data_IF_094353658537
#
_entry.id   IF_094353658537
#
_cell.length_a   1.000
_cell.length_b   1.000
_cell.length_c   1.000
_cell.angle_alpha   90.00
_cell.angle_beta   90.00
_cell.angle_gamma   90.00
#
_symmetry.space_group_name_H-M   'P 1'
#
loop_
_entity.id
_entity.type
_entity.pdbx_description
1 polymer ?
#
# COMPACT_ATOMS: atom_id res chain seq x y z
N UNK A 1 -18.08 -2.65 8.50
CA UNK A 1 -17.35 -3.47 7.30
C UNK A 1 -17.56 -5.19 7.27
N UNK A 2 -17.73 -6.40 6.07
CA UNK A 2 -17.71 -7.47 5.88
C UNK A 2 -16.60 -8.07 6.95
N UNK A 3 -17.54 -9.34 7.25
CA UNK A 3 -16.37 -9.92 8.10
C UNK A 3 -15.26 -10.88 6.67
N UNK A 4 -15.88 -10.54 5.75
CA UNK A 4 -14.91 -11.29 4.72
C UNK A 4 -15.05 -10.23 3.14
N UNK A 5 -14.31 -9.76 3.14
CA UNK A 5 -13.81 -8.85 2.22
C UNK A 5 -12.87 -8.55 1.03
N UNK A 6 -12.96 -7.89 0.10
CA UNK A 6 -11.65 -8.00 -1.03
C UNK A 6 -10.87 -6.53 -0.43
N UNK A 7 -9.39 -6.46 -1.00
CA UNK A 7 -8.44 -5.12 -1.08
C UNK A 7 -9.75 -4.15 -1.38
N UNK A 8 -10.13 -4.23 -2.95
CA UNK A 8 -10.90 -3.13 -3.69
C UNK A 8 -11.97 -2.66 -2.63
N UNK A 9 -12.59 -3.46 -2.09
CA UNK A 9 -13.92 -3.13 -1.19
C UNK A 9 -13.48 -2.65 -0.14
N UNK A 10 -12.58 -2.56 0.07
CA UNK A 10 -11.52 -2.11 1.87
C UNK A 10 -11.56 -1.07 1.57
N UNK A 11 -11.22 -0.29 0.48
CA UNK A 11 -10.08 0.93 0.13
C UNK A 11 -11.48 1.40 -0.59
N UNK A 12 -12.48 1.10 -1.39
CA UNK A 12 -13.24 1.95 -2.44
C UNK A 12 -14.06 2.65 -1.19
N UNK A 13 -13.94 3.97 -1.93
CA UNK A 13 -14.88 5.11 -1.21
C UNK A 13 -14.79 5.29 0.30
N UNK A 14 -13.62 4.39 0.77
CA UNK A 14 -13.18 4.68 2.32
C UNK A 14 -12.26 5.13 2.25
N UNK A 15 -11.59 6.22 3.64
CA UNK A 15 -10.59 6.36 4.03
C UNK A 15 -10.18 5.54 5.27
N UNK A 16 -9.03 5.42 4.63
CA UNK A 16 -8.57 4.45 5.95
C UNK A 16 -6.91 5.31 6.25
N UNK A 17 -6.70 4.90 7.53
CA UNK A 17 -5.55 5.87 8.39
C UNK A 17 -4.74 4.95 9.22
N UNK A 18 -3.04 4.79 8.96
CA UNK A 18 -2.78 4.64 10.53
C UNK A 18 -2.71 5.60 11.76
N UNK A 19 -3.45 5.23 12.58
CA UNK A 19 -3.00 6.02 14.12
C UNK A 19 -1.70 6.70 14.83
N UNK A 20 -2.00 7.54 14.97
CA UNK A 20 -0.91 8.14 15.84
C UNK A 20 0.18 7.25 17.11
N UNK A 21 -0.89 6.38 17.24
CA UNK A 21 -0.26 4.94 18.67
C UNK A 21 0.27 4.31 17.99
N UNK A 22 -0.09 4.11 17.05
CA UNK A 22 0.90 3.06 15.90
C UNK A 22 2.02 3.15 15.65
N UNK A 23 3.00 1.94 15.34
CA UNK A 23 4.12 2.03 14.99
C UNK A 23 4.31 2.75 13.81
N UNK A 24 5.34 3.27 12.95
CA UNK A 24 5.92 3.72 11.73
C UNK A 24 6.09 2.33 10.85
N UNK A 25 5.93 2.46 9.43
CA UNK A 25 6.64 1.56 8.33
C UNK A 25 7.67 0.67 8.82
N UNK A 26 7.22 -0.49 9.07
CA UNK A 26 9.39 -1.12 9.60
C UNK A 26 8.94 -2.48 8.77
N UNK A 27 9.00 -2.60 7.94
CA UNK A 27 9.12 -3.41 7.07
C UNK A 27 10.26 -3.45 6.19
N UNK A 28 11.11 -4.56 5.69
CA UNK A 28 12.56 -4.32 5.49
C UNK A 28 12.63 -4.97 4.53
N UNK A 29 12.59 -4.45 3.37
CA UNK A 29 13.41 -4.90 1.77
C UNK A 29 14.70 -5.37 1.68
N UNK A 30 15.21 -6.43 1.68
CA UNK A 30 16.13 -7.18 0.96
C UNK A 30 16.62 -6.92 -0.89
N UNK A 31 17.67 -5.92 -0.74
CA UNK A 31 17.87 -5.28 -2.18
C UNK A 31 19.11 -7.03 -3.08
N UNK A 32 19.54 -7.66 -1.89
CA UNK A 32 20.32 -8.59 -2.60
C UNK A 32 19.86 -9.86 -1.52
N UNK A 33 20.14 -11.15 -2.86
CA UNK A 33 19.55 -12.11 -1.90
C UNK A 33 20.19 -12.94 -0.11
N UNK A 34 19.38 -13.25 0.37
CA UNK A 34 20.12 -13.42 2.44
C UNK A 34 19.35 -14.73 2.08
N UNK A 35 19.87 -15.38 3.07
CA UNK A 35 19.39 -16.58 4.21
C UNK A 35 18.19 -16.11 4.58
N UNK A 36 17.70 -15.38 5.15
CA UNK A 36 16.47 -14.51 5.45
C UNK A 36 16.08 -13.17 5.31
N UNK A 37 15.17 -13.85 4.02
CA UNK A 37 14.32 -12.91 3.13
C UNK A 37 13.55 -12.23 4.12
N UNK A 38 13.23 -10.43 3.75
CA UNK A 38 12.75 -9.44 4.40
C UNK A 38 11.05 -9.67 4.62
N UNK A 39 10.60 -9.00 4.61
CA UNK A 39 8.66 -8.86 5.20
C UNK A 39 8.31 -8.69 3.33
N UNK A 40 8.96 -7.55 3.05
CA UNK A 40 8.53 -7.16 1.76
C UNK A 40 8.79 -8.24 0.24
N UNK A 41 9.79 -9.04 1.19
CA UNK A 41 11.00 -10.13 -0.38
C UNK A 41 9.49 -11.23 -0.10
N UNK A 42 9.43 -11.81 0.70
CA UNK A 42 7.84 -12.62 0.99
C UNK A 42 6.94 -12.42 0.50
N UNK A 43 6.72 -11.22 1.15
CA UNK A 43 5.12 -10.68 0.01
C UNK A 43 4.90 -10.76 -1.21
N UNK A 44 6.65 -10.10 -2.00
CA UNK A 44 5.87 -10.23 -3.87
C UNK A 44 6.48 -11.61 -3.49
N UNK A 45 7.14 -12.64 -3.30
CA UNK A 45 7.34 -13.75 -3.41
C UNK A 45 5.69 -14.71 -3.61
N UNK A 46 5.19 -14.69 -2.05
CA UNK A 46 4.35 -15.67 -1.96
C UNK A 46 2.60 -14.72 -2.71
N UNK A 47 3.05 -13.21 -3.41
CA UNK A 47 2.07 -12.85 -4.75
C UNK A 47 2.81 -13.39 -6.34
N UNK A 48 3.71 -13.40 -6.37
CA UNK A 48 4.25 -14.45 -7.76
C UNK A 48 3.77 -15.82 -7.83
N UNK A 49 4.06 -16.15 -6.54
CA UNK A 49 3.56 -18.04 -6.88
C UNK A 49 2.46 -18.12 -6.37
N UNK A 50 1.57 -17.73 -5.97
CA UNK A 50 0.34 -17.26 -6.12
C UNK A 50 -0.15 -17.19 -7.60
N UNK A 51 0.41 -16.34 -8.30
CA UNK A 51 0.05 -15.84 -9.61
C UNK A 51 0.59 -17.06 -10.74
N UNK A 52 1.55 -17.97 -10.58
CA UNK A 52 1.92 -18.79 -11.38
C UNK A 52 1.12 -19.97 -11.01
N UNK A 53 0.76 -20.05 -9.65
CA UNK A 53 -0.51 -21.13 -9.37
C UNK A 53 -1.94 -21.38 -10.28
N UNK A 54 -2.01 -22.75 -10.41
CA UNK A 54 -2.94 -22.82 -11.05
C UNK A 54 -5.11 -22.91 -10.06
N UNK A 55 -4.41 -22.39 -8.86
CA UNK A 55 -5.85 -22.28 -7.76
C UNK A 55 -6.47 -21.45 -8.18
N UNK A 56 -7.71 -21.95 -7.88
CA UNK A 56 -9.07 -20.93 -8.33
C UNK A 56 -8.94 -20.00 -7.19
N UNK A 57 -8.78 -20.57 -6.18
CA UNK A 57 -9.23 -19.54 -4.64
C UNK A 57 -8.76 -17.92 -4.86
N UNK A 58 -9.18 -17.34 -3.82
CA UNK A 58 -8.35 -15.90 -3.51
C UNK A 58 -7.44 -16.49 -2.64
N UNK A 59 -6.58 -15.09 -3.26
CA UNK A 59 -5.38 -14.82 -2.15
C UNK A 59 -5.52 -14.16 -0.71
N UNK A 60 -5.36 -15.31 0.55
CA UNK A 60 -5.58 -14.11 1.88
C UNK A 60 -4.63 -13.58 2.13
N UNK A 61 -4.79 -12.30 2.11
CA UNK A 61 -4.25 -10.84 2.55
C UNK A 61 -3.77 -11.49 4.23
N UNK A 62 -4.75 -11.89 5.11
CA UNK A 62 -4.85 -12.07 6.17
C UNK A 62 -5.88 -11.12 6.86
N UNK A 63 -5.86 -11.16 8.24
CA UNK A 63 -6.95 -10.43 9.05
C UNK A 63 -6.51 -8.79 8.98
N UNK A 64 -7.49 -7.67 9.11
CA UNK A 64 -7.34 -6.60 9.43
C UNK A 64 -8.47 -6.31 10.72
N UNK A 65 -7.93 -5.38 11.26
CA UNK A 65 -8.97 -4.82 12.21
C UNK A 65 -8.88 -3.41 12.44
N UNK A 66 -10.13 -2.85 12.21
CA UNK A 66 -10.23 -1.42 12.25
C UNK A 66 -11.30 -0.61 13.28
N UNK A 67 -11.36 0.50 13.44
CA UNK A 67 -11.87 0.99 14.40
C UNK A 67 -13.35 2.30 13.04
N UNK A 68 -13.96 2.30 13.25
CA UNK A 68 -14.73 3.14 12.73
C UNK A 68 -14.80 4.41 13.60
N UNK A 69 -14.21 5.92 12.96
CA UNK A 69 -14.23 7.12 13.49
C UNK A 69 -15.10 7.76 12.80
N UNK A 70 -15.40 7.86 11.74
CA UNK A 70 -16.84 8.62 11.11
C UNK A 70 -17.03 7.84 9.40
N UNK A 71 -18.04 8.56 8.97
CA UNK A 71 -18.85 7.75 8.16
C UNK A 71 -17.80 7.25 7.03
N UNK A 72 -17.53 6.12 6.55
CA UNK A 72 -16.08 5.63 5.68
C UNK A 72 -14.73 6.04 6.19
N UNK A 73 -14.21 6.39 7.30
CA UNK A 73 -13.25 6.32 8.25
C UNK A 73 -13.06 5.79 8.76
N UNK A 74 -11.90 4.96 8.42
CA UNK A 74 -11.49 4.22 9.51
C UNK A 74 -9.90 3.78 10.07
N UNK A 75 -9.71 3.78 11.61
CA UNK A 75 -8.65 3.94 11.87
C UNK A 75 -8.15 2.53 11.81
N UNK A 76 -6.31 1.98 11.46
CA UNK A 76 -6.14 0.93 11.15
C UNK A 76 -5.58 0.06 12.73
N UNK A 77 -6.24 -0.91 13.35
CA UNK A 77 -5.97 -1.45 14.91
C UNK A 77 -4.74 -2.54 14.62
N UNK A 78 -5.31 -3.47 13.49
CA UNK A 78 -4.45 -4.26 13.34
C UNK A 78 -3.91 -4.60 11.80
N UNK A 79 -2.87 -5.16 11.33
CA UNK A 79 -2.54 -5.30 9.85
C UNK A 79 -2.13 -4.38 9.01
N UNK A 80 -1.58 -2.92 10.04
CA UNK A 80 -0.99 -1.83 9.42
C UNK A 80 0.52 -2.07 8.57
N UNK A 81 1.38 -2.80 8.60
CA UNK A 81 2.55 -2.90 8.10
C UNK A 81 1.89 -3.51 6.46
N UNK A 82 1.03 -4.57 6.65
CA UNK A 82 0.58 -5.61 5.40
C UNK A 82 -0.61 -3.72 4.25
N UNK A 83 -1.07 -3.24 5.39
CA UNK A 83 -2.17 -2.82 4.33
C UNK A 83 -1.30 -1.60 4.00
N UNK A 84 0.21 -1.01 4.33
CA UNK A 84 0.93 -0.08 3.82
C UNK A 84 1.90 -0.90 2.61
N UNK A 85 2.25 -1.77 2.69
CA UNK A 85 2.93 -2.68 1.81
C UNK A 85 1.70 -3.02 0.57
N UNK A 86 0.87 -3.31 0.91
CA UNK A 86 -0.47 -3.44 -0.25
C UNK A 86 -0.67 -2.20 -0.59
N UNK A 87 -0.86 -0.80 -0.30
CA UNK A 87 -1.04 0.51 -1.25
C UNK A 87 0.33 0.10 -1.88
N UNK A 88 1.41 0.55 -1.53
CA UNK A 88 3.09 0.66 -1.93
C UNK A 88 2.50 0.10 -3.45
N UNK A 89 2.60 -1.50 -3.33
CA UNK A 89 2.32 -2.63 -4.21
C UNK A 89 1.90 -2.00 -5.26
N UNK A 90 0.34 -1.56 -4.79
CA UNK A 90 -0.54 -1.28 -6.05
C UNK A 90 0.11 0.26 -6.41
N UNK A 91 0.49 1.22 -5.76
CA UNK A 91 0.97 2.28 -6.59
C UNK A 91 2.21 2.41 -7.15
N UNK A 92 3.18 1.16 -6.97
CA UNK A 92 3.84 1.03 -8.13
C UNK A 92 3.56 0.22 -9.26
N UNK A 93 2.78 -0.60 -9.34
CA UNK A 93 1.97 -1.53 -9.96
C UNK A 93 1.33 0.16 -11.28
N UNK A 94 0.33 0.88 -10.51
CA UNK A 94 -0.13 1.51 -11.38
C UNK A 94 0.95 2.43 -11.94
N UNK A 95 1.82 3.19 -11.12
CA UNK A 95 2.96 3.92 -11.92
C UNK A 95 3.70 3.19 -13.33
N UNK A 96 3.91 1.81 -13.04
CA UNK A 96 4.62 0.90 -13.82
C UNK A 96 3.82 0.94 -15.27
N UNK A 97 2.18 0.53 -14.85
CA UNK A 97 1.51 0.60 -16.09
C UNK A 97 1.67 1.98 -17.04
N UNK A 98 1.05 2.80 -16.67
CA UNK A 98 1.35 4.34 -16.72
C UNK A 98 2.63 4.57 -17.89
N UNK A 99 3.58 4.16 -17.53
CA UNK A 99 4.87 4.31 -17.99
C UNK A 99 4.65 3.20 -19.18
N UNK A 100 4.59 1.78 -19.26
CA UNK A 100 4.52 1.56 -20.67
C UNK A 100 3.27 1.69 -21.08
N UNK A 101 1.82 2.15 -20.72
CA UNK A 101 0.89 2.86 -21.92
C UNK A 101 -0.53 3.51 -20.82
N UNK A 102 -1.12 4.29 -21.64
CA UNK A 102 -2.28 4.85 -20.81
C UNK A 102 -2.96 3.79 -20.13
N UNK A 103 -3.83 4.10 -18.81
CA UNK A 103 -4.54 3.46 -18.36
C UNK A 103 -5.68 2.93 -19.40
N UNK A 104 -6.90 2.18 -19.12
CA UNK A 104 -7.94 2.34 -19.66
C UNK A 104 -8.96 2.40 -18.76
N UNK A 105 -10.31 2.89 -18.97
CA UNK A 105 -11.07 3.09 -18.28
C UNK A 105 -11.55 2.37 -17.19
N UNK A 106 -11.51 0.87 -17.41
CA UNK A 106 -11.56 -0.05 -15.75
C UNK A 106 -10.45 0.47 -15.10
N UNK A 107 -9.08 0.46 -15.44
CA UNK A 107 -7.88 0.56 -14.72
C UNK A 107 -7.92 2.13 -13.98
N UNK A 108 -8.28 3.22 -14.83
CA UNK A 108 -8.26 4.78 -14.00
C UNK A 108 -9.73 4.43 -13.17
N UNK A 109 -10.42 3.83 -13.70
CA UNK A 109 -11.96 3.43 -12.26
C UNK A 109 -11.29 3.15 -10.74
N UNK A 110 -10.54 1.98 -11.36
CA UNK A 110 -9.94 1.38 -10.36
C UNK A 110 -8.89 1.91 -9.61
N UNK A 111 -7.61 2.34 -10.16
CA UNK A 111 -6.66 3.38 -9.42
C UNK A 111 -7.81 4.52 -8.41
N UNK A 112 -8.79 4.94 -9.28
CA UNK A 112 -9.42 6.33 -8.28
C UNK A 112 -10.58 5.64 -6.90
N UNK A 113 -10.69 4.74 -7.05
CA UNK A 113 -11.78 4.11 -5.98
C UNK A 113 -10.53 3.28 -5.13
N UNK A 114 -9.48 3.16 -4.91
CA UNK A 114 -8.32 2.31 -3.66
C UNK A 114 -7.19 3.10 -3.83
N UNK A 115 -6.68 4.53 -4.73
CA UNK A 115 -5.72 4.70 -4.51
C UNK A 115 -6.06 6.39 -3.89
N UNK A 116 -6.60 6.98 -5.14
CA UNK A 116 -6.48 8.55 -5.07
C UNK A 116 -7.18 9.37 -6.36
N UNK A 117 -8.44 9.99 -5.90
CA UNK A 117 -9.70 10.22 -6.50
C UNK A 117 -9.78 11.96 -6.52
N UNK A 118 -9.22 12.31 -7.45
CA UNK A 118 -8.73 14.15 -7.21
C UNK A 118 -7.93 14.26 -6.16
N UNK A 119 -7.94 15.23 -4.68
CA UNK A 119 -7.15 15.12 -3.85
C UNK A 119 -7.59 14.27 -2.79
N UNK A 120 -8.70 13.26 -2.77
CA UNK A 120 -8.95 12.50 -1.50
C UNK A 120 -7.86 11.06 -1.78
N UNK A 121 -6.85 11.05 -1.01
CA UNK A 121 -6.20 9.91 -0.76
C UNK A 121 -7.04 9.01 0.37
N UNK A 122 -7.10 7.40 -0.31
CA UNK A 122 -7.78 6.12 -0.04
C UNK A 122 -7.15 5.83 1.59
N UNK A 123 -6.08 5.66 1.88
CA UNK A 123 -5.08 5.37 2.84
C UNK A 123 -4.10 6.92 3.09
N UNK A 124 -3.58 6.48 4.42
CA UNK A 124 -2.92 7.35 5.25
C UNK A 124 -1.83 6.89 6.05
N UNK A 125 -0.45 6.83 6.10
CA UNK A 125 0.00 6.43 7.10
C UNK A 125 0.25 7.49 8.57
N UNK A 126 1.29 6.79 9.45
CA UNK A 126 1.45 7.62 10.85
C UNK A 126 1.48 9.33 9.49
N UNK A 127 1.36 10.31 10.84
CA UNK A 127 1.12 11.57 10.35
C UNK A 127 2.46 12.61 9.74
N UNK A 128 3.90 11.65 10.67
CA UNK A 128 5.23 12.65 10.32
C UNK A 128 5.30 11.82 8.74
N UNK A 129 5.00 10.72 8.26
CA UNK A 129 5.76 10.49 7.13
C UNK A 129 4.47 10.23 6.09
N UNK A 130 2.99 10.87 6.34
CA UNK A 130 2.32 10.88 5.47
C UNK A 130 2.42 11.45 4.28
N UNK A 131 2.89 12.66 4.58
CA UNK A 131 3.18 14.00 3.67
C UNK A 131 4.28 13.17 2.40
N UNK A 132 5.18 12.58 2.80
CA UNK A 132 6.43 12.27 1.91
C UNK A 132 5.81 10.41 1.36
N UNK A 133 4.74 9.59 2.13
CA UNK A 133 3.86 8.79 1.37
C UNK A 133 2.60 9.21 0.50
N UNK A 134 2.32 10.46 0.34
CA UNK A 134 1.40 10.89 -0.84
C UNK A 134 2.17 11.12 -1.85
N UNK A 135 3.51 12.39 -1.69
CA UNK A 135 4.19 12.98 -2.57
C UNK A 135 5.16 11.83 -3.03
N UNK A 136 5.84 11.04 -2.73
CA UNK A 136 6.67 10.37 -3.37
C UNK A 136 5.96 8.93 -4.13
N UNK A 137 4.85 8.50 -3.22
CA UNK A 137 4.76 6.94 -3.31
C UNK A 137 3.47 7.04 -4.41
N UNK A 138 2.56 7.93 -3.97
CA UNK A 138 1.07 7.93 -4.77
C UNK A 138 1.11 9.06 -6.53
N UNK A 139 1.31 10.16 -5.59
CA UNK A 139 2.02 10.92 -6.81
C UNK A 139 2.59 11.18 -7.58
N UNK A 140 4.13 10.62 -6.79
CA UNK A 140 5.59 10.02 -7.25
C UNK A 140 6.06 10.97 -8.08
N UNK A 141 6.28 12.24 -6.91
CA UNK A 141 7.01 13.41 -7.46
C UNK A 141 8.55 12.94 -6.76
N UNK A 142 9.22 12.60 -8.11
CA UNK A 142 10.87 12.29 -7.54
C UNK A 142 11.30 13.37 -7.23
N UNK A 143 11.04 14.59 -6.97
CA UNK A 143 11.92 15.93 -6.33
C UNK A 143 12.01 15.52 -4.93
N UNK A 144 11.12 14.96 -4.30
CA UNK A 144 11.19 15.30 -2.69
C UNK A 144 11.07 14.14 -2.55
N UNK A 145 12.11 13.04 -2.83
CA UNK A 145 12.81 12.07 -2.02
C UNK A 145 14.15 12.56 -1.68
N UNK A 146 14.53 13.87 -1.38
CA UNK A 146 16.09 14.78 -0.86
C UNK A 146 15.41 14.96 0.80
N UNK A 147 13.87 15.23 0.85
CA UNK A 147 12.95 15.32 2.07
C UNK A 147 13.59 13.38 2.83
N UNK A 148 13.83 12.83 2.93
CA UNK A 148 13.42 11.70 3.69
C UNK A 148 14.32 11.49 5.00
N UNK A 149 13.81 12.26 5.89
CA UNK A 149 13.72 12.54 7.14
C UNK A 149 13.71 11.55 8.13
N UNK A 150 12.94 10.14 7.81
CA UNK A 150 12.74 9.12 8.86
C UNK A 150 13.39 7.56 8.60
N UNK A 151 13.65 6.95 9.40
CA UNK A 151 13.91 5.95 8.97
C UNK A 151 12.68 4.99 7.72
N UNK A 152 11.10 5.31 8.47
CA UNK A 152 10.29 4.62 7.79
C UNK A 152 9.66 4.84 6.81
N UNK A 153 10.46 6.52 6.02
CA UNK A 153 9.89 7.59 4.68
C UNK A 153 10.97 6.62 4.31
N UNK A 154 12.47 6.23 4.41
CA UNK A 154 13.40 5.43 3.84
C UNK A 154 13.05 4.09 3.40
N UNK A 155 12.53 3.29 4.52
CA UNK A 155 11.78 1.68 4.22
C UNK A 155 10.94 2.00 2.86
N UNK A 156 10.15 2.71 3.37
CA UNK A 156 8.92 2.92 2.19
C UNK A 156 9.26 3.38 0.65
N UNK A 157 10.23 4.22 0.72
CA UNK A 157 10.56 4.36 -0.15
C UNK A 157 12.03 3.24 -1.12
N UNK A 158 12.49 2.16 -0.01
CA UNK A 158 13.20 1.34 -0.98
C UNK A 158 11.89 -0.10 -1.12
N UNK A 159 10.79 0.12 -0.24
CA UNK A 159 10.16 -0.91 -0.79
C UNK A 159 9.10 -0.36 -1.76
N UNK A 160 9.17 0.86 -2.26
CA UNK A 160 8.32 1.35 -3.81
C UNK A 160 9.43 1.28 -4.78
N UNK A 161 10.59 1.31 -4.66
CA UNK A 161 11.81 1.09 -5.46
C UNK A 161 12.12 -0.85 -6.50
N UNK A 162 11.65 -1.47 -5.59
CA UNK A 162 11.90 -2.44 -5.42
C UNK A 162 10.75 -3.17 -5.74
#
# INVERSE_FOLDING_TARGET
MEASTTIKQMLAGNKIFVPTYQRAYSWDTELEKSNSPKQTNVFLSDLEDYNKSSTKSKYYFGHFLFEEKDERTFGIIDGQQRMTTIVIFLSALFSRLKQIRPLNETEQETFEDIIKRNSTYRFETVDYDDRFFKDCVIDQNKKDRNGIKTVSAKRIAIAFDF
#
